data_IF_796241284384
#
_entry.id   IF_796241284384
#
_cell.length_a   1.000
_cell.length_b   1.000
_cell.length_c   1.000
_cell.angle_alpha   90.00
_cell.angle_beta   90.00
_cell.angle_gamma   90.00
#
_symmetry.space_group_name_H-M   'P 1'
#
loop_
_entity.id
_entity.type
_entity.pdbx_description
1 polymer ?
#
# COMPACT_ATOMS: atom_id res chain seq x y z
N UNK A 1 7.45 -18.18 10.62
CA UNK A 1 7.62 -16.54 10.38
C UNK A 1 6.22 -16.74 9.78
N UNK A 2 5.81 -15.58 9.81
CA UNK A 2 3.99 -15.24 9.57
C UNK A 2 3.71 -15.13 8.15
N UNK A 3 3.28 -15.07 7.26
CA UNK A 3 2.71 -14.77 6.25
C UNK A 3 2.70 -12.88 6.32
N UNK A 4 2.49 -12.22 7.39
CA UNK A 4 2.29 -10.88 7.56
C UNK A 4 4.44 -10.47 7.01
N UNK A 5 4.91 -10.99 7.98
CA UNK A 5 6.88 -10.83 7.90
C UNK A 5 7.02 -10.79 6.17
N UNK A 6 6.24 -12.18 5.44
CA UNK A 6 6.88 -12.41 4.16
C UNK A 6 6.57 -11.14 3.31
N UNK A 7 5.15 -10.50 3.41
CA UNK A 7 4.50 -9.85 3.07
C UNK A 7 5.57 -8.52 2.95
N UNK A 8 5.71 -7.95 4.39
CA UNK A 8 6.51 -6.54 4.89
C UNK A 8 8.18 -7.17 4.00
N UNK A 9 8.96 -7.98 3.83
CA UNK A 9 9.93 -8.06 3.57
C UNK A 9 9.93 -8.44 2.30
N UNK A 10 8.67 -8.46 1.24
CA UNK A 10 8.69 -8.51 -0.22
C UNK A 10 8.46 -7.24 -0.54
N UNK A 11 8.01 -6.31 0.41
CA UNK A 11 7.96 -5.28 -0.23
C UNK A 11 9.07 -4.02 -0.25
N UNK A 12 9.82 -4.71 0.88
CA UNK A 12 10.98 -3.75 1.33
C UNK A 12 12.02 -4.27 0.27
N UNK A 13 11.70 -5.17 -0.84
CA UNK A 13 12.75 -5.49 -1.72
C UNK A 13 12.18 -4.75 -2.72
N UNK A 14 11.09 -3.72 -2.92
CA UNK A 14 10.69 -2.66 -3.89
C UNK A 14 10.78 -3.46 -5.32
N UNK A 15 10.01 -4.57 -5.05
CA UNK A 15 9.82 -5.61 -6.68
C UNK A 15 9.36 -5.31 -7.60
N UNK A 16 9.53 -5.58 -8.72
CA UNK A 16 8.64 -4.90 -9.81
C UNK A 16 7.73 -5.52 -10.40
N UNK A 17 7.06 -6.55 -9.71
CA UNK A 17 5.63 -7.23 -9.57
C UNK A 17 4.86 -7.33 -8.70
N UNK A 18 5.11 -6.25 -7.56
CA UNK A 18 4.05 -5.94 -6.39
C UNK A 18 3.01 -5.60 -6.94
N UNK A 19 1.72 -6.35 -6.20
CA UNK A 19 0.19 -6.35 -7.39
C UNK A 19 -0.37 -5.38 -6.17
N UNK A 20 -1.21 -4.35 -6.72
CA UNK A 20 -2.21 -3.73 -6.11
C UNK A 20 -2.59 -4.71 -5.08
N UNK A 21 -2.94 -5.75 -4.88
CA UNK A 21 -4.44 -6.69 -4.06
C UNK A 21 -2.66 -6.72 -3.21
N UNK A 22 -1.57 -6.65 -3.01
CA UNK A 22 -0.36 -7.34 -2.12
C UNK A 22 -0.53 -6.23 -1.58
N UNK A 23 -0.70 -4.67 -1.87
CA UNK A 23 -0.32 -3.41 -1.20
C UNK A 23 -1.53 -3.51 -0.18
N UNK A 24 -3.10 -4.02 -0.99
CA UNK A 24 -4.27 -3.37 -0.03
C UNK A 24 -3.91 -4.44 1.75
N UNK A 25 -3.40 -5.70 1.14
CA UNK A 25 -3.06 -6.88 2.11
C UNK A 25 -1.94 -6.10 2.82
N UNK A 26 -0.78 -6.03 2.45
CA UNK A 26 0.38 -4.80 3.49
C UNK A 26 -0.27 -3.68 4.14
N UNK A 27 -0.97 -3.20 3.62
CA UNK A 27 -1.87 -1.67 4.28
C UNK A 27 -2.39 -2.08 5.64
N UNK A 28 -3.82 -3.24 5.31
CA UNK A 28 -3.90 -4.10 6.14
C UNK A 28 -3.67 -4.74 7.39
N UNK A 29 -2.69 -5.29 6.90
CA UNK A 29 -1.79 -5.96 8.41
C UNK A 29 -0.62 -4.67 8.94
N UNK A 30 -1.10 -4.06 8.32
CA UNK A 30 -0.58 -2.69 9.27
C UNK A 30 -1.53 -1.52 10.15
N UNK A 31 -2.59 -2.10 10.19
CA UNK A 31 -4.09 -1.80 10.77
C UNK A 31 -4.52 -0.47 9.41
N UNK A 32 -4.55 -0.06 8.04
CA UNK A 32 -5.24 0.39 7.62
C UNK A 32 -6.27 -0.07 7.48
N UNK A 33 -7.18 0.97 6.81
CA UNK A 33 -8.31 0.31 6.08
C UNK A 33 -8.62 1.10 4.90
N UNK A 34 -9.13 0.44 3.66
CA UNK A 34 -9.78 0.87 2.64
C UNK A 34 -10.65 2.12 2.66
N UNK A 35 -10.30 3.02 2.41
CA UNK A 35 -11.65 4.02 2.76
C UNK A 35 -12.43 4.45 1.25
N UNK A 36 -13.76 3.41 0.99
CA UNK A 36 -13.95 3.80 -0.46
C UNK A 36 -15.46 4.89 0.09
N UNK A 37 -15.26 5.62 0.63
CA UNK A 37 -16.81 6.45 0.81
C UNK A 37 -16.34 7.32 0.29
N UNK A 38 -17.20 7.85 -0.53
CA UNK A 38 -17.42 9.05 -1.58
C UNK A 38 -16.26 8.76 -2.56
N UNK A 39 -15.83 7.67 -2.77
CA UNK A 39 -14.65 7.52 -3.72
C UNK A 39 -15.28 7.86 -5.24
N UNK A 40 -15.18 9.19 -6.05
CA UNK A 40 -15.59 9.52 -6.76
C UNK A 40 -14.63 9.84 -7.83
N UNK A 41 -13.74 9.47 -7.97
CA UNK A 41 -12.54 9.81 -8.87
C UNK A 41 -11.90 8.41 -9.81
N UNK A 42 -12.76 7.82 -10.07
CA UNK A 42 -12.59 6.49 -10.65
C UNK A 42 -10.74 5.74 -9.85
N UNK A 43 -10.09 5.55 -10.21
CA UNK A 43 -8.73 4.92 -9.69
C UNK A 43 -8.23 5.26 -8.28
N UNK A 44 -8.52 6.65 -7.60
CA UNK A 44 -8.24 7.08 -6.38
C UNK A 44 -8.79 6.13 -5.20
N UNK A 45 -7.51 5.81 -4.64
CA UNK A 45 -8.03 4.66 -3.44
C UNK A 45 -7.42 5.42 -2.18
N UNK A 46 -7.73 5.40 -0.60
CA UNK A 46 -7.32 6.17 0.19
C UNK A 46 -7.23 5.27 1.05
N UNK A 47 -6.13 5.18 2.15
CA UNK A 47 -6.19 4.21 3.05
C UNK A 47 -6.03 4.85 4.56
N UNK A 48 -6.70 4.77 5.76
CA UNK A 48 -6.73 5.37 6.67
C UNK A 48 -6.57 4.46 8.42
N UNK A 49 -5.91 4.69 8.91
CA UNK A 49 -5.43 4.39 10.20
C UNK A 49 -5.27 5.61 11.16
N UNK A 50 -6.17 5.61 12.40
CA UNK A 50 -5.94 6.76 13.24
C UNK A 50 -6.30 7.85 12.65
N UNK A 51 -5.17 8.49 12.56
CA UNK A 51 -5.55 10.15 12.05
C UNK A 51 -4.39 9.85 10.91
N UNK A 52 -4.11 8.72 10.34
CA UNK A 52 -3.38 8.86 9.16
C UNK A 52 -3.84 8.64 8.07
N UNK A 53 -3.66 9.11 6.92
CA UNK A 53 -4.24 9.13 5.48
C UNK A 53 -3.43 8.90 4.70
N UNK A 54 -3.11 7.81 3.78
CA UNK A 54 -2.32 7.66 2.00
C UNK A 54 -3.66 7.68 1.24
N UNK A 55 -3.28 8.01 0.18
CA UNK A 55 -3.73 8.46 -0.82
C UNK A 55 -2.92 8.06 -2.05
N UNK A 56 -3.68 7.14 -2.76
CA UNK A 56 -2.76 6.20 -4.09
C UNK A 56 -3.84 5.54 -5.42
N UNK A 57 -3.29 5.74 -6.35
CA UNK A 57 -4.00 5.94 -7.39
C UNK A 57 -3.84 4.25 -8.04
N UNK A 58 -4.83 3.47 -7.78
CA UNK A 58 -4.95 2.26 -8.32
C UNK A 58 -4.35 1.83 -9.86
N UNK A 59 -3.42 1.31 -9.75
CA UNK A 59 -2.59 0.78 -11.39
C UNK A 59 -3.16 0.12 -12.65
N UNK A 60 -3.23 0.95 -13.69
CA UNK A 60 -4.08 0.32 -14.50
C UNK A 60 -3.45 0.68 -15.79
N UNK A 61 -3.72 -0.06 -16.76
CA UNK A 61 -4.29 -1.33 -16.93
C UNK A 61 -3.81 -2.52 -16.29
N UNK A 62 -3.01 -2.37 -15.94
CA UNK A 62 -1.98 -3.48 -15.09
C UNK A 62 -2.60 -3.54 -13.82
N UNK A 63 -1.91 -4.76 -12.86
CA UNK A 63 -2.28 -4.38 -11.41
C UNK A 63 -1.30 -4.34 -10.16
N UNK A 64 0.12 -3.83 -11.63
CA UNK A 64 0.95 -3.66 -10.52
C UNK A 64 1.51 -2.82 -9.90
N UNK A 65 2.12 -2.26 -8.83
CA UNK A 65 2.49 -0.78 -8.80
C UNK A 65 3.58 -0.31 -9.32
N UNK A 66 3.81 0.53 -9.45
CA UNK A 66 5.37 0.76 -10.00
C UNK A 66 6.32 1.04 -8.93
N UNK A 67 8.11 0.52 -8.59
CA UNK A 67 8.74 0.66 -7.80
C UNK A 67 8.96 2.25 -7.22
N UNK A 68 8.75 2.91 -8.47
CA UNK A 68 8.82 4.51 -7.94
C UNK A 68 7.74 4.79 -6.67
N UNK A 69 6.56 4.14 -7.19
CA UNK A 69 5.53 4.00 -5.60
C UNK A 69 5.47 3.67 -4.46
N UNK A 70 6.30 2.37 -4.55
CA UNK A 70 6.46 1.65 -3.43
C UNK A 70 8.03 2.52 -2.82
N UNK A 71 8.30 2.50 -3.75
CA UNK A 71 9.72 3.54 -2.69
C UNK A 71 8.95 4.83 -1.44
N UNK A 72 8.35 5.32 -2.28
CA UNK A 72 7.64 6.51 -1.76
C UNK A 72 6.94 6.00 -0.39
N UNK A 73 6.40 4.75 -0.57
CA UNK A 73 5.52 4.27 0.82
C UNK A 73 6.23 3.45 1.44
N UNK A 74 7.78 3.21 0.75
CA UNK A 74 8.39 2.36 1.55
C UNK A 74 8.97 3.24 2.79
N UNK A 75 9.32 4.65 2.39
CA UNK A 75 10.06 5.75 3.04
C UNK A 75 8.89 6.27 4.18
N UNK A 76 7.45 6.15 3.92
CA UNK A 76 6.32 6.77 4.32
C UNK A 76 5.93 6.20 5.60
N UNK A 77 6.33 4.65 5.49
CA UNK A 77 5.62 3.63 6.57
C UNK A 77 7.27 3.59 7.53
N UNK A 78 8.22 3.64 6.88
CA UNK A 78 9.50 3.68 7.99
C UNK A 78 9.68 5.00 8.57
N UNK A 79 9.47 6.31 7.86
CA UNK A 79 9.13 7.16 8.86
C UNK A 79 8.14 7.55 9.79
N UNK A 80 7.08 6.95 9.67
CA UNK A 80 5.89 6.37 10.92
C UNK A 80 6.48 4.96 11.62
N UNK A 81 7.07 4.51 11.48
CA UNK A 81 8.07 3.65 12.43
C UNK A 81 7.06 1.95 11.83
N UNK A 82 6.08 2.31 10.88
CA UNK A 82 4.97 1.05 10.60
C UNK A 82 5.80 -0.28 10.33
N UNK A 83 7.25 -0.07 9.74
CA UNK A 83 7.96 -1.14 9.00
C UNK A 83 9.40 -1.01 9.77
#
# INVERSE_FOLDING_TARGET
MSTKDKLIERFKQLPSDFTFDELVRLFSQLGFELDNKGATSGSRVVFVKEDMKYILHKPHPVNTVKKVYLNKLCKYLRKNKLI
#
